data_IF_501218509978
#
_entry.id   IF_501218509978
#
_cell.length_a   1.000
_cell.length_b   1.000
_cell.length_c   1.000
_cell.angle_alpha   90.00
_cell.angle_beta   90.00
_cell.angle_gamma   90.00
#
_symmetry.space_group_name_H-M   'P 1'
#
loop_
_entity.id
_entity.type
_entity.pdbx_description
1 polymer ?
#
# COMPACT_ATOMS: atom_id res chain seq x y z
N UNK A 1 -9.65 3.72 -14.27
CA UNK A 1 -9.03 3.79 -15.49
C UNK A 1 -7.65 2.90 -15.45
N UNK A 2 -7.59 1.64 -16.53
CA UNK A 2 -6.38 1.54 -16.91
C UNK A 2 -5.22 1.84 -17.10
N UNK A 3 -4.18 2.05 -16.32
CA UNK A 3 -2.95 3.12 -17.12
C UNK A 3 -1.86 2.07 -17.43
N UNK A 4 -1.11 2.33 -18.37
CA UNK A 4 0.07 2.14 -19.01
C UNK A 4 0.69 2.04 -18.06
N UNK A 5 0.96 0.80 -16.85
CA UNK A 5 2.18 0.88 -15.79
C UNK A 5 3.66 1.22 -16.31
N UNK A 6 3.69 0.00 -17.63
CA UNK A 6 5.39 -0.21 -17.89
C UNK A 6 5.86 1.51 -18.65
N UNK A 7 4.74 1.82 -18.96
CA UNK A 7 5.66 3.70 -19.65
C UNK A 7 5.65 4.14 -18.34
N UNK A 8 4.49 4.36 -17.19
CA UNK A 8 4.93 5.10 -16.35
C UNK A 8 6.56 4.75 -15.41
N UNK A 9 6.17 3.23 -15.49
CA UNK A 9 7.66 2.88 -14.43
C UNK A 9 9.27 3.31 -15.25
N UNK A 10 8.77 3.89 -16.94
CA UNK A 10 10.01 3.59 -17.44
C UNK A 10 9.77 5.87 -17.83
N UNK A 11 9.16 6.33 -17.28
CA UNK A 11 9.53 7.93 -17.69
C UNK A 11 9.21 8.74 -16.49
N UNK A 12 8.95 7.56 -15.12
CA UNK A 12 8.55 8.78 -14.02
C UNK A 12 10.26 8.34 -13.42
N UNK A 13 10.93 9.34 -12.84
CA UNK A 13 12.12 8.68 -12.22
C UNK A 13 12.16 7.93 -11.29
N UNK A 14 13.18 7.32 -10.63
CA UNK A 14 12.40 6.05 -9.07
C UNK A 14 12.19 7.09 -8.00
N UNK A 15 12.90 7.93 -7.77
CA UNK A 15 13.27 8.80 -6.79
C UNK A 15 11.92 9.53 -6.56
N UNK A 16 11.10 9.65 -8.11
CA UNK A 16 9.68 10.17 -7.88
C UNK A 16 8.58 8.89 -7.44
N UNK A 17 8.91 7.89 -7.19
CA UNK A 17 7.86 6.59 -6.73
C UNK A 17 7.69 6.67 -5.72
N UNK A 18 7.23 7.89 -4.71
CA UNK A 18 7.16 8.01 -3.98
C UNK A 18 5.09 8.22 -3.42
N UNK A 19 4.85 8.46 -2.37
CA UNK A 19 3.22 8.92 -2.00
C UNK A 19 3.82 9.90 -0.82
N UNK A 20 2.41 10.71 -1.10
CA UNK A 20 2.08 11.37 0.39
C UNK A 20 2.19 10.73 1.58
N UNK A 21 2.47 11.63 3.34
CA UNK A 21 1.39 11.86 4.44
C UNK A 21 0.01 11.12 3.90
N UNK A 22 -0.63 11.99 3.44
CA UNK A 22 -1.85 12.25 2.79
C UNK A 22 -2.30 10.79 2.02
N UNK A 23 -2.02 9.98 1.33
CA UNK A 23 -2.08 8.93 0.61
C UNK A 23 -2.06 7.83 1.55
N UNK A 24 -1.12 7.96 2.71
CA UNK A 24 -0.60 6.93 3.93
C UNK A 24 -1.93 6.94 4.65
N UNK A 25 -2.72 7.99 5.46
CA UNK A 25 -3.64 7.92 6.11
C UNK A 25 -4.99 7.56 5.39
N UNK A 26 -4.80 7.81 3.69
CA UNK A 26 -6.11 7.08 3.01
C UNK A 26 -5.53 5.61 2.83
N UNK A 27 -4.68 5.04 2.80
CA UNK A 27 -4.54 3.48 3.01
C UNK A 27 -4.69 2.95 4.10
N UNK A 28 -4.72 3.90 5.11
CA UNK A 28 -4.90 3.08 6.65
C UNK A 28 -6.08 2.94 6.78
N UNK A 29 -7.26 4.54 6.45
CA UNK A 29 -8.55 3.75 6.30
C UNK A 29 -9.23 2.91 5.14
N UNK A 30 -8.62 2.89 4.05
CA UNK A 30 -8.94 1.53 2.91
C UNK A 30 -8.40 0.36 3.73
N UNK A 31 -7.53 -0.42 4.55
CA UNK A 31 -7.26 -1.37 5.18
C UNK A 31 -7.99 -1.26 6.23
N UNK A 32 -8.21 -0.44 6.99
CA UNK A 32 -9.47 -0.45 7.85
C UNK A 32 -10.67 -1.23 7.66
N UNK A 33 -11.29 -0.63 6.48
CA UNK A 33 -12.42 -1.05 5.97
C UNK A 33 -12.38 -2.47 5.02
N UNK A 34 -11.21 -2.60 4.72
CA UNK A 34 -11.70 -4.25 4.41
C UNK A 34 -11.40 -5.21 5.31
N UNK A 35 -10.52 -4.42 6.10
CA UNK A 35 -10.11 -5.67 7.81
C UNK A 35 -11.93 -5.89 8.04
N UNK A 36 -12.66 -4.41 8.20
CA UNK A 36 -13.85 -5.00 8.68
C UNK A 36 -15.09 -5.68 7.70
N UNK A 37 -14.68 -5.66 6.55
CA UNK A 37 -15.74 -6.09 5.40
C UNK A 37 -14.87 -7.78 5.60
N UNK A 38 -14.09 -8.27 6.25
CA UNK A 38 -13.93 -9.32 6.15
C UNK A 38 -12.74 -9.98 4.84
N UNK A 39 -12.16 -8.89 3.44
CA UNK A 39 -12.02 -9.00 2.81
C UNK A 39 -10.34 -8.88 2.66
N UNK A 40 -9.96 -8.19 3.69
CA UNK A 40 -7.96 -8.29 4.20
C UNK A 40 -8.17 -9.06 5.09
N UNK A 41 -8.11 -10.64 5.31
CA UNK A 41 -8.02 -12.07 6.18
C UNK A 41 -6.81 -12.02 7.07
N UNK A 42 -6.77 -12.55 8.25
CA UNK A 42 -5.23 -13.04 9.10
C UNK A 42 -4.69 -14.14 8.09
N UNK A 43 -3.81 -14.62 8.10
CA UNK A 43 -3.12 -15.85 7.57
C UNK A 43 -1.90 -16.14 8.61
N UNK A 44 -1.13 -17.48 7.85
CA UNK A 44 -0.62 -17.97 9.23
C UNK A 44 0.73 -17.42 9.58
N UNK A 45 1.09 -16.59 9.12
CA UNK A 45 2.19 -15.25 9.28
C UNK A 45 2.08 -14.11 9.63
N UNK A 46 0.33 -13.77 9.81
CA UNK A 46 0.24 -12.65 10.36
C UNK A 46 -1.45 -12.78 11.06
N UNK A 47 -1.59 -13.00 12.43
CA UNK A 47 -2.58 -13.24 13.13
C UNK A 47 -3.48 -12.26 13.34
N UNK A 48 -3.23 -11.00 12.72
CA UNK A 48 -3.88 -9.84 13.55
C UNK A 48 -4.87 -10.03 13.61
N UNK A 49 -5.91 -9.17 14.22
CA UNK A 49 -7.22 -9.13 15.29
C UNK A 49 -8.21 -8.32 14.39
N UNK A 50 -9.17 -8.61 13.81
CA UNK A 50 -10.05 -7.39 13.13
C UNK A 50 -10.49 -6.20 14.01
N UNK A 51 -10.17 -6.19 15.06
CA UNK A 51 -10.94 -5.50 16.63
C UNK A 51 -9.73 -4.27 16.96
N UNK A 52 -8.63 -5.20 16.28
CA UNK A 52 -6.90 -4.21 16.46
C UNK A 52 -6.98 -3.14 15.47
N UNK A 53 -7.32 -1.66 16.37
CA UNK A 53 -6.71 -0.54 15.38
C UNK A 53 -5.68 0.24 15.80
N UNK A 54 -4.55 -0.63 16.77
CA UNK A 54 -2.95 -0.10 16.94
C UNK A 54 -2.45 -0.17 15.95
N UNK A 55 -2.27 -1.72 15.97
CA UNK A 55 -0.94 -2.42 15.00
C UNK A 55 -1.75 -2.28 13.73
N UNK A 56 -2.54 -3.74 13.46
CA UNK A 56 -3.21 -4.18 12.69
C UNK A 56 -2.40 -5.19 11.45
N UNK A 57 -2.83 -5.15 10.19
CA UNK A 57 -2.25 -6.33 9.44
C UNK A 57 -0.82 -6.20 9.14
N UNK A 58 0.15 -6.67 8.71
CA UNK A 58 1.59 -6.43 8.66
C UNK A 58 1.59 -5.80 7.37
N UNK A 59 2.43 -5.07 6.64
CA UNK A 59 2.52 -4.83 5.35
C UNK A 59 2.96 -5.91 4.38
N UNK A 60 3.54 -6.85 4.86
CA UNK A 60 3.23 -8.36 4.00
C UNK A 60 1.69 -8.58 3.34
N UNK A 61 0.94 -8.72 4.10
CA UNK A 61 -0.56 -8.71 3.88
C UNK A 61 -1.19 -8.42 3.31
N UNK A 62 -0.69 -6.40 3.69
CA UNK A 62 -1.49 -5.92 2.84
C UNK A 62 -1.32 -5.68 1.77
N UNK A 63 0.30 -5.83 1.27
CA UNK A 63 0.91 -5.78 -0.33
C UNK A 63 0.23 -6.69 -1.16
N UNK A 64 0.04 -8.16 -0.04
CA UNK A 64 -0.12 -9.35 -0.62
C UNK A 64 -1.65 -9.40 -1.12
N UNK A 65 -2.64 -9.25 -0.40
CA UNK A 65 -4.23 -9.13 -0.50
C UNK A 65 -4.61 -7.95 -0.91
N UNK A 66 -4.30 -6.66 -0.44
CA UNK A 66 -4.79 -5.20 -1.29
C UNK A 66 -4.04 -4.59 -2.52
N UNK A 67 -2.69 -4.30 -1.80
CA UNK A 67 -1.81 -3.45 -2.74
C UNK A 67 -1.66 -4.28 -4.12
N UNK A 68 -1.15 -5.11 -4.12
CA UNK A 68 -0.47 -6.12 -5.58
C UNK A 68 -1.91 -6.52 -6.46
N UNK A 69 -3.36 -6.95 -6.22
CA UNK A 69 -4.35 -7.01 -6.80
C UNK A 69 -4.98 -5.52 -7.35
N UNK A 70 -5.11 -4.66 -6.22
CA UNK A 70 -5.32 -3.28 -6.95
C UNK A 70 -4.43 -3.21 -8.19
N UNK A 71 -3.16 -2.93 -7.99
CA UNK A 71 -2.33 -2.42 -8.88
C UNK A 71 -2.27 -3.50 -10.55
N UNK A 72 -1.90 -4.90 -9.99
CA UNK A 72 -2.30 -5.77 -11.52
C UNK A 72 -3.61 -5.29 -12.74
N UNK A 73 -4.90 -5.47 -11.73
CA UNK A 73 -6.24 -4.39 -11.94
C UNK A 73 -5.77 -3.74 -12.63
N UNK A 74 -5.11 -2.51 -12.36
CA UNK A 74 -4.49 -1.31 -12.71
C UNK A 74 -3.24 -0.66 -13.96
N UNK A 75 -2.88 -1.99 -14.82
CA UNK A 75 -2.40 -1.97 -15.65
C UNK A 75 -0.98 -2.48 -15.13
N UNK A 76 -0.67 -2.56 -13.95
CA UNK A 76 0.83 -3.07 -13.64
C UNK A 76 1.85 -2.57 -12.71
N UNK A 77 1.20 -0.64 -12.91
CA UNK A 77 2.00 -0.03 -12.17
C UNK A 77 2.05 0.01 -10.64
N UNK A 78 2.69 0.51 -10.43
CA UNK A 78 3.37 0.85 -9.10
C UNK A 78 2.37 1.30 -8.04
N UNK A 79 2.04 0.91 -6.66
CA UNK A 79 0.79 1.93 -5.95
C UNK A 79 1.48 3.57 -6.03
N UNK A 80 2.36 3.60 -5.61
CA UNK A 80 2.82 5.25 -5.43
C UNK A 80 2.61 6.40 -7.09
N UNK A 81 3.05 5.26 -7.99
CA UNK A 81 2.41 5.97 -9.70
C UNK A 81 0.94 5.83 -10.23
N UNK A 82 0.34 5.05 -9.58
CA UNK A 82 -1.24 4.79 -9.22
C UNK A 82 -1.82 5.64 -8.45
N UNK A 83 -1.35 6.08 -7.46
CA UNK A 83 -1.79 7.43 -7.34
C UNK A 83 -1.52 8.74 -7.27
N UNK A 84 0.15 9.07 -8.10
CA UNK A 84 0.53 10.09 -8.33
C UNK A 84 1.37 9.76 -9.87
N UNK A 85 0.63 9.78 -11.17
CA UNK A 85 1.00 9.56 -12.09
C UNK A 85 1.95 10.44 -12.95
N UNK A 86 2.25 11.81 -12.33
CA UNK A 86 3.91 12.60 -12.38
C UNK A 86 4.36 12.62 -11.27
N UNK A 87 4.38 11.51 -10.08
CA UNK A 87 5.65 11.03 -9.86
C UNK A 87 5.48 12.34 -8.19
N UNK A 88 5.87 11.86 -7.36
CA UNK A 88 6.10 12.84 -6.34
C UNK A 88 7.70 12.35 -5.31
N UNK A 89 8.39 13.75 -5.17
CA UNK A 89 9.81 12.89 -4.25
C UNK A 89 9.67 12.16 -3.22
N UNK A 90 10.81 11.37 -3.61
CA UNK A 90 10.68 10.54 -1.83
C UNK A 90 11.78 11.52 -0.90
N UNK A 91 10.76 11.98 0.33
CA UNK A 91 11.94 12.56 1.42
C UNK A 91 12.52 11.43 2.34
N UNK A 92 11.34 10.22 2.03
CA UNK A 92 12.19 9.20 3.24
C UNK A 92 12.20 7.74 2.62
N UNK A 93 12.66 7.02 2.82
CA UNK A 93 12.58 5.44 2.61
C UNK A 93 12.90 4.30 3.34
N UNK A 94 12.09 3.50 3.25
CA UNK A 94 11.87 2.54 4.48
C UNK A 94 11.94 1.28 3.56
N UNK A 95 12.91 0.36 4.35
CA UNK A 95 13.53 -1.05 3.35
C UNK A 95 13.30 -2.25 4.41
N UNK A 96 12.82 -2.35 5.78
CA UNK A 96 12.46 -3.24 6.14
C UNK A 96 11.18 -2.70 7.37
N UNK A 97 10.55 -2.81 7.08
CA UNK A 97 9.08 -2.50 7.33
C UNK A 97 7.87 -3.50 7.01
N UNK A 98 8.33 -4.58 6.56
CA UNK A 98 7.55 -5.44 6.13
C UNK A 98 6.50 -6.56 7.24
N UNK A 99 7.13 -6.34 7.99
CA UNK A 99 6.53 -7.25 8.89
C UNK A 99 5.92 -6.61 10.36
N UNK A 100 5.98 -5.83 10.23
CA UNK A 100 5.62 -4.40 10.94
C UNK A 100 4.04 -3.90 10.83
N UNK A 101 2.98 -3.72 11.77
CA UNK A 101 1.32 -3.45 11.46
C UNK A 101 1.52 -2.15 10.80
N UNK A 102 1.20 -1.84 9.50
CA UNK A 102 0.59 -1.35 8.69
C UNK A 102 0.05 0.40 9.67
N UNK A 103 -1.15 -0.09 10.62
CA UNK A 103 -1.75 0.86 11.58
C UNK A 103 -0.61 1.95 12.24
N UNK A 104 0.53 1.09 13.05
CA UNK A 104 1.64 1.81 13.64
C UNK A 104 2.58 2.29 12.77
N UNK A 105 2.59 1.67 11.61
CA UNK A 105 3.69 2.40 10.78
C UNK A 105 3.06 4.12 10.00
N UNK A 106 1.73 3.91 10.07
CA UNK A 106 1.16 5.12 9.40
C UNK A 106 0.42 6.37 10.76
N UNK A 107 0.68 6.02 12.08
CA UNK A 107 0.48 7.12 12.81
C UNK A 107 1.27 7.53 13.12
#
# INVERSE_FOLDING_TARGET
>A
PVRDGTRLLTEVPAERWCVTWRDLLQLRGLVRRRVAEGRLRPTERDAFRASDDTTGPCVHTVNSQLIMPITQRAGGVSWALMLRPEGELCDLFVTHAWAEGIYEFID
#
